data_IF_499805235618
#
_entry.id   IF_499805235618
#
_cell.length_a   1.000
_cell.length_b   1.000
_cell.length_c   1.000
_cell.angle_alpha   90.00
_cell.angle_beta   90.00
_cell.angle_gamma   90.00
#
_symmetry.space_group_name_H-M   'P 1'
#
loop_
_entity.id
_entity.type
_entity.pdbx_description
1 polymer ?
#
# COMPACT_ATOMS: atom_id res chain seq x y z
N UNK A 1 -13.27 22.06 16.93
CA UNK A 1 -12.36 20.71 16.86
C UNK A 1 -12.05 19.95 15.81
N UNK A 2 -13.30 19.61 15.39
CA UNK A 2 -13.88 18.45 14.01
C UNK A 2 -13.34 18.94 12.90
N UNK A 3 -14.19 20.68 13.11
CA UNK A 3 -14.16 21.17 11.59
C UNK A 3 -12.60 21.57 11.58
N UNK A 4 -11.68 22.05 12.38
CA UNK A 4 -10.25 22.07 12.18
C UNK A 4 -9.32 21.18 11.03
N UNK A 5 -10.29 19.81 12.29
CA UNK A 5 -9.45 18.11 11.74
C UNK A 5 -9.65 18.41 10.20
N UNK A 6 -10.78 18.65 9.66
CA UNK A 6 -11.41 18.48 8.35
C UNK A 6 -10.39 19.41 7.43
N UNK A 7 -10.12 20.57 7.77
CA UNK A 7 -9.89 21.82 6.99
C UNK A 7 -8.21 21.50 6.95
N UNK A 8 -7.71 21.01 8.07
CA UNK A 8 -6.17 20.04 7.88
C UNK A 8 -6.11 19.04 6.82
N UNK A 9 -6.87 18.30 6.83
CA UNK A 9 -7.49 16.92 5.80
C UNK A 9 -7.22 17.33 4.56
N UNK A 10 -8.25 18.46 4.24
CA UNK A 10 -8.33 19.11 2.51
C UNK A 10 -7.26 19.56 2.58
N UNK A 11 -6.43 20.13 3.20
CA UNK A 11 -5.27 20.93 2.79
C UNK A 11 -4.29 20.16 2.84
N UNK A 12 -3.90 18.98 3.39
CA UNK A 12 -3.46 17.95 3.34
C UNK A 12 -3.11 17.21 1.82
N UNK A 13 -4.41 16.83 1.37
CA UNK A 13 -4.81 16.34 0.57
C UNK A 13 -4.21 17.20 -1.18
N UNK A 14 -4.57 18.39 -0.87
CA UNK A 14 -4.14 19.45 -1.71
C UNK A 14 -2.69 19.99 -2.06
N UNK A 15 -1.69 19.41 -0.93
CA UNK A 15 -0.42 19.92 -1.08
C UNK A 15 0.44 19.28 -2.41
N UNK A 16 0.24 18.27 -2.80
CA UNK A 16 0.80 17.83 -4.10
C UNK A 16 0.15 18.47 -5.21
N UNK A 17 -0.96 18.65 -5.58
CA UNK A 17 -1.79 19.60 -6.45
C UNK A 17 -0.70 20.97 -6.54
N UNK A 18 -0.90 21.30 -5.09
CA UNK A 18 -0.60 23.27 -5.78
C UNK A 18 1.14 22.96 -5.62
N UNK A 19 1.94 22.06 -5.08
CA UNK A 19 3.64 22.19 -5.09
C UNK A 19 4.02 21.90 -6.47
N UNK A 20 3.15 20.89 -7.39
CA UNK A 20 3.72 20.75 -8.77
C UNK A 20 2.92 21.09 -9.59
N UNK A 21 2.07 22.32 -9.54
CA UNK A 21 1.61 23.31 -10.20
C UNK A 21 0.47 23.07 -10.53
N UNK A 22 -0.66 22.48 -9.80
CA UNK A 22 -2.00 22.17 -9.68
C UNK A 22 -2.59 23.19 -9.08
N UNK A 23 -3.22 24.08 -9.66
CA UNK A 23 -3.99 24.94 -8.85
C UNK A 23 -5.57 24.67 -8.14
N UNK A 24 -6.24 23.67 -9.24
CA UNK A 24 -7.77 23.86 -9.45
C UNK A 24 -8.43 24.12 -8.15
N UNK A 25 -7.79 23.55 -7.04
CA UNK A 25 -8.65 23.28 -5.58
C UNK A 25 -8.09 24.47 -4.63
N UNK A 26 -6.67 25.32 -5.34
CA UNK A 26 -6.30 26.02 -3.87
C UNK A 26 -7.68 27.26 -3.77
N UNK A 27 -8.45 27.93 -5.46
CA UNK A 27 -9.58 28.82 -4.69
C UNK A 27 -10.54 28.05 -4.05
N UNK A 28 -11.14 27.22 -4.15
CA UNK A 28 -12.15 26.68 -2.98
C UNK A 28 -11.75 25.99 -1.57
N UNK A 29 -10.39 26.08 -1.48
CA UNK A 29 -10.00 25.62 -0.30
C UNK A 29 -9.46 26.67 0.47
N UNK A 30 -9.16 28.38 -0.02
CA UNK A 30 -8.63 29.23 0.74
C UNK A 30 -7.40 29.02 1.25
N UNK A 31 -6.58 27.92 0.59
CA UNK A 31 -5.30 28.31 0.55
C UNK A 31 -4.93 29.70 0.22
N UNK A 32 -3.36 29.75 0.67
CA UNK A 32 -2.45 31.75 0.37
C UNK A 32 -1.93 31.64 -1.28
N UNK A 33 -2.91 30.79 -1.95
CA UNK A 33 -2.45 31.01 -3.23
C UNK A 33 -3.98 31.06 -4.13
N UNK A 34 -4.24 32.50 -4.67
CA UNK A 34 -5.65 32.78 -5.49
C UNK A 34 -5.30 31.85 -6.68
N UNK A 35 -4.62 31.23 -7.28
CA UNK A 35 -4.12 30.49 -8.30
C UNK A 35 -3.63 31.68 -9.63
N UNK A 36 -3.83 32.79 -9.22
CA UNK A 36 -3.35 34.20 -9.92
C UNK A 36 -2.06 34.28 -10.47
N UNK A 37 -1.52 34.09 -9.16
CA UNK A 37 0.17 34.58 -9.75
C UNK A 37 0.91 33.49 -10.27
N UNK A 38 0.39 32.54 -10.88
CA UNK A 38 1.03 31.18 -11.20
C UNK A 38 0.57 30.62 -12.26
N UNK A 39 0.31 31.32 -13.18
CA UNK A 39 -0.41 31.31 -14.66
C UNK A 39 0.62 30.61 -15.33
N UNK A 40 1.88 31.04 -15.32
CA UNK A 40 3.05 30.32 -15.94
C UNK A 40 3.98 29.21 -15.59
N UNK A 41 3.22 28.74 -14.34
CA UNK A 41 4.14 27.80 -13.75
C UNK A 41 3.87 26.29 -13.97
N UNK A 42 5.14 25.61 -14.56
CA UNK A 42 4.91 24.29 -15.30
C UNK A 42 3.79 23.56 -14.06
N UNK A 43 2.76 23.22 -15.22
CA UNK A 43 2.11 21.54 -14.02
C UNK A 43 2.97 20.06 -14.87
N UNK A 44 3.86 19.99 -13.32
CA UNK A 44 4.05 18.54 -13.20
C UNK A 44 2.93 17.24 -13.09
N UNK A 45 2.02 17.64 -12.92
CA UNK A 45 1.28 16.51 -12.73
C UNK A 45 1.00 15.31 -13.33
N UNK A 46 0.59 15.84 -14.53
CA UNK A 46 0.37 14.88 -15.67
C UNK A 46 1.71 13.77 -16.17
N UNK A 47 3.28 14.34 -15.83
CA UNK A 47 4.07 13.42 -16.01
C UNK A 47 4.13 12.64 -14.48
N UNK A 48 3.70 13.41 -13.29
CA UNK A 48 4.03 12.49 -11.68
C UNK A 48 3.39 11.38 -11.85
N UNK A 49 1.70 11.91 -12.94
CA UNK A 49 1.04 10.35 -12.84
C UNK A 49 1.57 9.33 -13.67
N UNK A 50 1.96 9.89 -15.08
CA UNK A 50 2.32 8.79 -15.71
C UNK A 50 3.57 7.94 -15.25
N UNK A 51 4.38 8.40 -14.40
CA UNK A 51 4.98 7.84 -13.61
C UNK A 51 5.05 7.37 -12.33
N UNK A 52 3.61 7.42 -12.29
CA UNK A 52 3.16 6.57 -10.52
C UNK A 52 4.02 7.20 -9.32
N UNK A 53 4.19 8.66 -9.67
CA UNK A 53 5.03 9.27 -8.35
C UNK A 53 3.83 9.84 -7.53
N UNK A 54 2.86 10.10 -8.77
CA UNK A 54 2.17 11.34 -8.15
C UNK A 54 1.22 10.64 -6.88
N UNK A 55 0.65 9.28 -7.01
CA UNK A 55 -0.02 8.59 -6.16
C UNK A 55 0.72 7.96 -4.84
N UNK A 56 1.83 7.73 -5.00
CA UNK A 56 2.64 7.38 -4.34
C UNK A 56 2.72 8.37 -3.06
N UNK A 57 3.19 9.76 -3.78
CA UNK A 57 2.95 11.21 -2.82
C UNK A 57 1.68 10.99 -1.80
N UNK A 58 0.21 10.84 -2.62
CA UNK A 58 -0.93 10.83 -2.31
C UNK A 58 -0.72 9.99 -1.06
N UNK A 59 -0.82 8.37 -1.27
CA UNK A 59 -0.61 7.79 0.05
C UNK A 59 -0.17 8.45 1.06
N UNK A 60 1.23 8.95 0.67
CA UNK A 60 1.88 9.24 1.87
C UNK A 60 1.56 10.26 2.55
N UNK A 61 0.59 11.36 1.81
CA UNK A 61 -0.01 12.70 2.38
C UNK A 61 -1.57 11.98 3.44
N UNK A 62 -1.80 10.94 2.59
CA UNK A 62 -3.28 10.58 3.37
C UNK A 62 -3.18 9.58 4.53
N UNK A 63 -1.51 8.95 4.96
CA UNK A 63 -1.33 8.66 6.22
C UNK A 63 -1.01 10.08 6.68
N UNK A 64 -0.70 11.04 6.71
CA UNK A 64 -0.10 12.31 7.42
C UNK A 64 -1.52 12.95 7.72
N UNK A 65 -2.55 13.01 7.00
CA UNK A 65 -3.79 13.31 7.00
C UNK A 65 -5.06 12.78 8.18
N UNK A 66 -4.71 11.30 8.24
CA UNK A 66 -5.71 10.26 9.45
C UNK A 66 -4.95 11.32 10.25
N UNK A 67 -3.69 11.34 10.80
CA UNK A 67 -3.29 12.16 11.99
C UNK A 67 -2.92 13.51 11.96
N UNK A 68 -4.12 14.09 11.16
CA UNK A 68 -4.62 15.34 11.24
C UNK A 68 -5.12 15.90 12.42
N UNK A 69 -5.83 14.76 13.44
CA UNK A 69 -6.20 15.18 14.74
C UNK A 69 -4.62 15.83 15.62
N UNK A 70 -3.86 14.70 15.94
CA UNK A 70 -2.67 14.75 16.45
C UNK A 70 -1.58 16.41 15.63
N UNK A 71 -1.73 16.24 14.55
CA UNK A 71 -0.86 17.39 14.48
C UNK A 71 -0.95 18.51 14.77
N UNK A 72 -2.50 18.71 14.57
CA UNK A 72 -3.34 19.71 14.97
C UNK A 72 -2.91 20.32 16.42
N UNK A 73 -3.15 19.50 17.58
CA UNK A 73 -2.94 18.70 18.54
C UNK A 73 -1.54 19.13 19.20
N UNK A 74 -0.24 19.21 18.44
CA UNK A 74 1.29 18.94 18.49
C UNK A 74 1.23 18.26 19.21
N UNK A 75 0.52 16.86 19.24
CA UNK A 75 0.69 15.76 19.85
C UNK A 75 2.03 14.58 19.17
N UNK A 76 3.36 14.68 19.95
CA UNK A 76 4.25 13.81 19.14
C UNK A 76 3.41 12.43 19.60
N UNK A 77 3.54 11.57 18.82
CA UNK A 77 3.07 10.42 18.67
C UNK A 77 3.60 9.76 20.53
N UNK A 78 4.98 10.09 21.13
CA UNK A 78 5.32 10.00 21.78
C UNK A 78 5.39 10.45 23.34
N UNK A 79 4.36 10.57 24.17
CA UNK A 79 3.86 10.28 25.93
C UNK A 79 5.20 10.65 26.49
N UNK A 80 6.53 9.86 25.93
CA UNK A 80 7.60 9.41 26.74
C UNK A 80 8.86 10.55 26.18
N UNK A 81 8.48 11.08 25.08
CA UNK A 81 9.37 11.94 24.30
C UNK A 81 8.53 13.50 24.87
N UNK A 82 7.30 13.76 24.89
CA UNK A 82 7.10 14.97 25.43
C UNK A 82 7.67 14.64 26.64
N UNK A 83 7.49 13.78 27.88
CA UNK A 83 8.03 14.08 29.20
C UNK A 83 9.32 13.66 29.35
N UNK A 84 10.26 13.04 27.99
CA UNK A 84 11.14 13.38 28.21
C UNK A 84 12.26 14.61 28.11
N UNK A 85 11.36 15.60 26.96
CA UNK A 85 11.72 16.51 26.59
C UNK A 85 11.37 17.31 27.54
N UNK A 86 10.67 17.55 28.71
CA UNK A 86 10.19 18.47 29.78
C UNK A 86 11.42 17.85 30.85
N UNK A 87 11.38 16.64 31.14
CA UNK A 87 12.63 16.52 31.61
C UNK A 87 13.98 16.77 31.02
N UNK A 88 14.11 16.61 30.18
CA UNK A 88 15.21 17.58 29.37
C UNK A 88 15.83 18.50 29.55
N UNK A 89 14.60 19.43 29.80
CA UNK A 89 14.63 21.06 30.43
C UNK A 89 14.49 21.01 31.66
N UNK A 90 14.23 20.31 32.42
CA UNK A 90 14.26 20.38 33.65
C UNK A 90 15.35 20.01 34.02
N UNK A 91 16.48 19.12 33.41
CA UNK A 91 18.28 18.33 33.76
C UNK A 91 18.69 19.27 33.01
N UNK A 92 18.92 20.08 32.22
CA UNK A 92 20.02 20.63 31.46
C UNK A 92 20.35 20.07 30.63
N UNK A 93 19.84 18.92 30.21
CA UNK A 93 20.87 18.08 29.00
C UNK A 93 21.58 17.25 29.88
N UNK A 94 22.03 16.45 29.11
CA UNK A 94 23.13 15.18 29.82
C UNK A 94 24.43 15.56 29.75
N UNK A 95 24.89 17.34 29.78
CA UNK A 95 26.33 17.52 30.02
C UNK A 95 26.48 18.20 31.45
N UNK A 96 25.24 18.43 32.18
CA UNK A 96 25.23 18.82 33.36
C UNK A 96 25.28 17.69 34.42
N UNK A 97 26.12 17.41 35.38
CA UNK A 97 26.29 16.49 36.53
C UNK A 97 26.13 14.81 36.71
N UNK A 98 27.15 14.81 36.89
CA UNK A 98 27.86 13.00 37.44
C UNK A 98 27.68 13.17 38.82
N UNK A 99 26.62 13.69 39.40
CA UNK A 99 27.42 14.07 41.28
C UNK A 99 26.32 13.85 42.40
N UNK A 100 25.26 13.62 42.17
CA UNK A 100 24.39 13.33 43.61
C UNK A 100 23.07 12.02 43.70
N UNK A 101 23.22 11.35 44.12
CA UNK A 101 22.03 10.49 44.39
C UNK A 101 20.81 11.41 45.22
N UNK A 102 19.63 10.50 44.42
CA UNK A 102 18.49 11.34 44.68
C UNK A 102 17.78 12.44 43.70
N UNK A 103 18.76 13.60 43.24
CA UNK A 103 18.67 14.59 42.28
C UNK A 103 18.06 14.30 40.93
N UNK A 104 17.68 12.98 40.72
CA UNK A 104 16.84 12.57 39.30
C UNK A 104 15.67 12.18 39.02
N UNK A 105 14.83 11.83 40.09
CA UNK A 105 13.28 11.77 41.05
C UNK A 105 12.84 12.75 41.03
N UNK A 106 13.58 13.70 42.41
CA UNK A 106 13.05 14.58 42.41
C UNK A 106 12.99 15.97 41.21
N UNK A 107 14.46 15.34 40.08
CA UNK A 107 13.46 16.28 38.61
C UNK A 107 12.76 15.96 37.61
N UNK A 108 12.39 15.03 38.05
CA UNK A 108 11.30 14.03 37.14
C UNK A 108 9.78 14.55 38.10
N UNK A 109 9.41 14.87 39.32
CA UNK A 109 8.59 15.51 39.67
C UNK A 109 8.85 16.75 39.64
N UNK A 110 9.61 17.63 39.54
CA UNK A 110 9.43 19.27 39.19
C UNK A 110 9.18 19.16 38.09
N UNK A 111 9.22 18.37 36.87
CA UNK A 111 9.17 18.17 35.28
C UNK A 111 7.55 17.94 34.90
N UNK A 112 7.51 17.16 36.08
CA UNK A 112 5.45 16.82 36.18
C UNK A 112 4.82 17.97 36.50
N UNK A 113 5.08 18.48 38.11
CA UNK A 113 4.77 19.87 38.06
C UNK A 113 4.36 20.96 37.35
N UNK A 114 6.05 21.49 36.55
CA UNK A 114 5.98 22.18 35.72
C UNK A 114 5.15 22.17 34.07
N UNK A 115 5.31 21.07 33.75
CA UNK A 115 4.21 20.18 32.54
C UNK A 115 2.46 20.84 32.74
N UNK A 116 2.32 20.28 34.21
CA UNK A 116 1.08 19.98 34.25
C UNK A 116 -0.01 21.61 34.84
N UNK A 117 1.34 22.22 35.28
CA UNK A 117 0.69 23.61 35.85
C UNK A 117 1.37 25.33 34.98
N UNK A 118 2.39 25.11 33.66
CA UNK A 118 3.22 25.86 33.13
C UNK A 118 3.28 27.41 33.74
N UNK A 119 3.53 27.24 35.15
CA UNK A 119 3.91 27.85 36.22
C UNK A 119 5.44 27.41 37.20
N UNK A 120 6.51 28.75 36.95
CA UNK A 120 7.29 28.49 37.93
C UNK A 120 7.50 27.97 39.73
N UNK A 121 8.68 26.53 40.03
CA UNK A 121 8.33 26.12 41.35
C UNK A 121 7.92 27.06 42.18
N UNK A 122 8.80 28.14 41.86
CA UNK A 122 8.58 29.25 43.22
C UNK A 122 7.24 30.54 43.42
N UNK A 123 6.22 30.14 41.92
CA UNK A 123 5.31 30.53 41.91
C UNK A 123 4.04 29.74 43.23
N UNK A 124 4.76 28.29 42.65
CA UNK A 124 3.90 27.46 43.41
C UNK A 124 4.60 27.69 44.79
N UNK A 125 5.54 27.77 45.10
CA UNK A 125 5.37 27.58 46.13
C UNK A 125 4.74 29.03 47.23
N UNK A 126 4.95 30.45 46.60
CA UNK A 126 4.30 31.89 46.96
C UNK A 126 2.83 31.14 47.00
N UNK A 127 1.95 30.28 46.02
CA UNK A 127 0.65 30.23 46.31
C UNK A 127 0.34 29.28 47.50
N UNK A 128 1.28 28.57 47.42
CA UNK A 128 0.90 27.38 48.67
C UNK A 128 1.58 27.77 50.24
N UNK A 129 1.90 28.95 50.14
CA UNK A 129 2.09 29.79 51.40
C UNK A 129 3.51 29.33 51.90
N UNK A 130 4.60 28.95 51.15
CA UNK A 130 5.80 28.04 51.77
C UNK A 130 6.76 29.00 50.90
N UNK A 131 7.80 29.12 51.84
CA UNK A 131 9.28 29.64 51.08
C UNK A 131 9.75 28.76 50.16
N UNK A 132 9.67 29.46 48.77
CA UNK A 132 10.44 28.53 48.21
C UNK A 132 12.10 28.14 48.32
N UNK A 133 12.58 27.04 48.15
CA UNK A 133 13.79 26.45 48.85
C UNK A 133 15.04 27.11 47.84
N UNK A 134 15.96 27.19 48.60
CA UNK A 134 16.70 28.01 47.79
C UNK A 134 17.35 27.37 46.86
N UNK A 135 17.64 25.89 46.66
CA UNK A 135 17.69 25.25 45.00
C UNK A 135 16.90 25.72 44.52
N UNK A 136 15.69 25.72 44.41
CA UNK A 136 14.65 25.88 43.50
C UNK A 136 14.87 27.64 42.59
N UNK A 137 15.04 28.59 43.64
CA UNK A 137 14.96 29.71 43.40
C UNK A 137 16.56 29.84 42.13
N UNK A 138 17.77 28.91 43.00
CA UNK A 138 18.59 29.40 41.68
C UNK A 138 18.57 28.54 40.84
N UNK A 139 17.79 27.64 40.97
CA UNK A 139 17.83 26.62 39.49
C UNK A 139 17.10 27.12 38.51
N UNK A 140 16.00 28.60 38.82
CA UNK A 140 14.93 29.72 37.88
C UNK A 140 15.58 30.38 37.71
N UNK A 141 16.98 30.86 38.54
CA UNK A 141 17.20 32.23 38.19
C UNK A 141 18.90 31.56 36.81
N UNK A 142 19.33 30.27 36.95
CA UNK A 142 20.15 29.76 36.10
C UNK A 142 18.75 29.64 34.21
N UNK A 143 17.60 28.97 34.75
CA UNK A 143 17.19 28.89 33.70
C UNK A 143 16.98 30.32 33.02
N UNK A 144 16.40 31.46 33.31
CA UNK A 144 16.29 32.39 33.17
C UNK A 144 17.33 32.82 32.30
N UNK A 145 18.79 32.86 33.01
CA UNK A 145 19.87 33.43 32.50
C UNK A 145 20.47 32.91 31.25
N UNK A 146 19.52 31.64 31.46
CA UNK A 146 20.14 30.23 29.75
C UNK A 146 19.35 30.93 28.95
N UNK A 147 17.88 30.95 29.19
CA UNK A 147 16.77 31.35 27.90
C UNK A 147 17.29 32.82 27.44
N UNK A 148 17.70 33.73 28.42
CA UNK A 148 18.24 35.10 28.02
C UNK A 148 19.89 34.86 26.67
N UNK A 149 20.84 33.91 26.93
CA UNK A 149 21.99 33.44 26.25
C UNK A 149 21.23 32.95 25.22
N UNK A 150 20.30 31.69 25.26
CA UNK A 150 20.45 31.42 24.21
C UNK A 150 19.27 32.17 23.04
N UNK A 151 18.62 33.04 23.27
CA UNK A 151 18.18 34.22 22.24
C UNK A 151 19.14 35.06 21.26
N UNK A 152 20.82 34.99 21.57
CA UNK A 152 21.81 35.21 20.76
C UNK A 152 22.63 34.52 20.38
N UNK A 153 22.46 33.38 20.21
CA UNK A 153 23.38 32.37 19.43
C UNK A 153 22.34 31.31 18.66
N UNK A 154 22.45 31.81 17.47
CA UNK A 154 22.35 30.99 16.30
C UNK A 154 23.73 30.06 15.61
N UNK A 155 23.82 28.86 16.32
CA UNK A 155 24.88 28.44 15.16
C UNK A 155 24.38 27.12 15.09
N UNK A 156 24.05 26.74 13.53
CA UNK A 156 23.73 25.14 13.52
C UNK A 156 24.85 24.51 13.36
N UNK A 157 24.51 23.30 14.81
CA UNK A 157 25.06 22.24 14.79
C UNK A 157 24.82 21.12 14.54
N UNK A 158 25.35 20.33 12.79
CA UNK A 158 25.37 19.31 12.11
C UNK A 158 25.60 18.07 13.49
N UNK A 159 24.35 17.24 13.79
CA UNK A 159 25.26 16.48 14.27
C UNK A 159 25.01 15.16 13.74
N UNK A 160 26.19 14.19 13.31
CA UNK A 160 26.08 13.11 13.11
C UNK A 160 25.29 12.16 14.19
N UNK A 161 24.18 11.38 13.55
CA UNK A 161 23.48 10.30 14.63
C UNK A 161 23.75 8.91 14.55
N UNK A 162 24.90 8.55 15.30
CA UNK A 162 24.82 6.82 15.55
C UNK A 162 23.18 6.47 15.59
N UNK A 163 22.56 5.61 14.30
CA UNK A 163 21.14 5.43 14.97
C UNK A 163 21.57 3.98 15.46
N UNK A 164 21.13 3.61 17.19
CA UNK A 164 21.32 2.33 17.90
C UNK A 164 19.78 2.18 17.24
N UNK A 165 19.75 0.80 17.35
CA UNK A 165 18.83 -0.44 17.21
C UNK A 165 17.52 0.52 17.92
N UNK A 166 16.38 0.08 17.18
CA UNK A 166 15.24 1.13 17.25
C UNK A 166 14.39 0.33 18.27
N UNK A 167 13.58 0.45 19.62
CA UNK A 167 12.54 -0.15 20.53
C UNK A 167 11.85 -0.03 20.09
N UNK A 168 10.80 -1.21 20.01
CA UNK A 168 9.35 -1.58 19.71
C UNK A 168 8.36 -0.62 19.91
N UNK A 169 8.57 0.11 21.10
CA UNK A 169 7.81 1.31 21.50
C UNK A 169 8.48 2.97 21.36
N UNK A 170 9.35 2.46 20.28
CA UNK A 170 10.33 4.32 20.11
C UNK A 170 10.84 4.04 18.26
N UNK A 171 10.27 5.62 17.62
CA UNK A 171 11.42 5.52 16.72
C UNK A 171 9.82 5.11 15.32
N UNK A 172 11.43 4.99 14.27
CA UNK A 172 10.32 4.45 13.16
C UNK A 172 9.90 3.18 13.10
N UNK A 173 10.34 2.14 13.67
CA UNK A 173 9.52 0.58 13.99
C UNK A 173 9.04 0.64 15.22
N UNK A 174 8.04 1.81 15.68
CA UNK A 174 7.60 1.45 17.04
C UNK A 174 6.38 1.07 16.59
N UNK A 175 5.84 -0.07 17.08
CA UNK A 175 4.32 -0.64 16.72
C UNK A 175 3.23 0.33 17.49
N UNK A 176 2.53 0.68 16.52
CA UNK A 176 1.68 1.46 16.81
C UNK A 176 -0.16 0.62 16.79
N UNK A 177 -0.50 0.92 17.85
CA UNK A 177 -2.14 0.02 17.45
C UNK A 177 -2.94 -0.10 16.26
N UNK A 178 -4.11 -0.43 16.26
CA UNK A 178 -4.51 -0.72 14.76
C UNK A 178 -5.96 0.29 15.08
N UNK A 179 -6.20 1.19 13.59
CA UNK A 179 -7.15 1.76 13.49
C UNK A 179 -8.54 1.35 14.74
N UNK A 180 -8.95 2.36 15.09
CA UNK A 180 -9.97 2.07 15.85
C UNK A 180 -11.30 1.79 15.07
N UNK A 181 -12.30 1.09 15.37
CA UNK A 181 -13.54 -0.21 14.14
C UNK A 181 -13.96 1.19 13.50
N UNK A 182 -14.75 2.17 14.41
CA UNK A 182 -15.43 3.66 13.67
C UNK A 182 -14.49 4.14 12.72
N UNK A 183 -13.31 4.52 13.11
CA UNK A 183 -12.62 4.88 11.65
C UNK A 183 -11.85 4.52 10.85
N UNK A 184 -12.04 2.57 11.16
CA UNK A 184 -11.95 1.60 9.94
C UNK A 184 -12.79 1.58 8.98
N UNK A 185 -14.34 1.56 9.60
CA UNK A 185 -15.43 1.71 8.69
C UNK A 185 -15.75 3.19 7.82
N UNK A 186 -15.20 4.35 8.53
CA UNK A 186 -15.31 5.45 8.03
C UNK A 186 -14.19 5.91 7.00
N UNK A 187 -12.67 5.27 6.50
CA UNK A 187 -11.73 4.68 5.46
C UNK A 187 -12.22 3.89 4.83
N UNK A 188 -13.25 2.64 5.01
CA UNK A 188 -13.49 1.80 4.42
C UNK A 188 -15.19 2.45 3.50
N UNK A 189 -15.78 3.12 3.87
CA UNK A 189 -16.60 4.00 3.20
C UNK A 189 -16.21 4.75 2.40
N UNK A 190 -15.22 5.60 2.49
CA UNK A 190 -14.27 6.47 1.43
C UNK A 190 -13.78 5.45 1.10
N UNK A 191 -12.89 4.78 0.37
CA UNK A 191 -12.24 3.51 0.00
C UNK A 191 -13.62 2.75 -1.56
N UNK A 192 -14.42 2.61 -1.01
CA UNK A 192 -15.37 2.05 -1.73
C UNK A 192 -16.27 3.32 -2.57
N UNK A 193 -16.43 4.00 -2.12
CA UNK A 193 -16.56 5.60 -3.13
C UNK A 193 -15.51 5.87 -4.23
N UNK A 194 -14.27 5.47 -3.88
CA UNK A 194 -13.62 5.77 -4.67
C UNK A 194 -12.98 4.69 -5.79
N UNK A 195 -13.66 3.56 -5.47
CA UNK A 195 -13.60 2.37 -6.23
C UNK A 195 -14.71 2.45 -7.38
N UNK A 196 -16.33 2.77 -6.14
CA UNK A 196 -17.25 2.97 -7.70
C UNK A 196 -16.98 4.10 -8.05
N UNK A 197 -16.07 5.51 -7.91
CA UNK A 197 -15.88 5.94 -9.16
C UNK A 197 -15.08 5.42 -10.22
N UNK A 198 -14.11 4.83 -10.03
CA UNK A 198 -13.26 3.97 -10.89
C UNK A 198 -14.03 3.48 -11.77
N UNK A 199 -15.00 2.60 -11.28
CA UNK A 199 -15.75 1.55 -12.09
C UNK A 199 -16.33 2.30 -13.09
N UNK A 200 -17.24 3.76 -12.67
CA UNK A 200 -18.25 4.30 -13.72
C UNK A 200 -17.35 5.05 -14.59
N UNK A 201 -16.32 5.05 -14.53
CA UNK A 201 -14.49 5.28 -15.54
C UNK A 201 -14.05 4.54 -16.10
N UNK A 202 -14.15 3.20 -16.17
CA UNK A 202 -13.55 2.30 -16.11
C UNK A 202 -13.12 1.65 -17.85
N UNK A 203 -13.71 2.47 -18.43
CA UNK A 203 -13.59 2.91 -20.04
C UNK A 203 -12.37 3.69 -20.39
N UNK A 204 -12.41 4.79 -19.29
CA UNK A 204 -11.53 5.96 -19.28
C UNK A 204 -10.15 5.12 -18.82
N UNK A 205 -9.95 4.58 -17.96
CA UNK A 205 -9.19 3.82 -17.59
C UNK A 205 -8.43 2.62 -18.03
N UNK A 206 -9.25 2.07 -18.67
CA UNK A 206 -8.94 1.09 -19.97
C UNK A 206 -8.05 1.91 -20.86
N UNK A 207 -8.39 2.92 -21.64
CA UNK A 207 -7.65 3.63 -22.54
C UNK A 207 -6.38 4.47 -21.67
N UNK A 208 -6.59 4.72 -21.09
CA UNK A 208 -5.09 5.54 -20.25
C UNK A 208 -4.07 4.24 -19.79
N UNK A 209 -4.74 3.22 -19.67
CA UNK A 209 -4.24 2.03 -19.03
C UNK A 209 -3.67 0.94 -20.26
N UNK A 210 -3.81 1.75 -21.39
CA UNK A 210 -3.22 0.30 -22.41
C UNK A 210 -1.98 0.04 -22.72
N UNK A 211 -0.98 1.24 -22.26
CA UNK A 211 0.49 1.25 -22.57
C UNK A 211 1.15 -0.08 -20.96
N UNK A 212 0.20 -0.56 -20.10
CA UNK A 212 0.19 -1.29 -19.42
C UNK A 212 1.29 -1.11 -17.92
N UNK A 213 2.48 -1.79 -18.09
CA UNK A 213 3.94 -2.39 -17.53
C UNK A 213 4.13 -0.48 -17.52
N UNK A 214 4.39 -0.15 -18.81
CA UNK A 214 5.12 0.78 -18.98
C UNK A 214 4.58 2.01 -18.33
N UNK A 215 3.19 2.03 -17.55
CA UNK A 215 2.71 3.03 -16.85
C UNK A 215 2.59 3.05 -15.65
N UNK A 216 3.10 4.35 -14.58
CA UNK A 216 2.74 3.83 -13.02
C UNK A 216 1.45 3.91 -12.65
N UNK A 217 0.64 4.58 -13.63
CA UNK A 217 -0.88 4.71 -13.21
C UNK A 217 -1.43 2.85 -13.55
N UNK A 218 -1.40 2.61 -14.24
CA UNK A 218 -1.47 0.83 -14.28
C UNK A 218 -1.29 -0.04 -13.08
N UNK A 219 0.00 -0.12 -12.43
CA UNK A 219 0.02 -0.38 -11.72
C UNK A 219 -0.31 0.45 -10.27
N UNK A 220 -0.90 1.50 -10.13
CA UNK A 220 -1.20 1.93 -9.12
C UNK A 220 -2.90 1.71 -8.56
N UNK A 221 -3.72 1.64 -10.01
CA UNK A 221 -5.05 0.88 -9.84
C UNK A 221 -5.13 -0.58 -9.17
N UNK A 222 -3.88 -1.35 -9.95
CA UNK A 222 -3.63 -2.76 -9.75
C UNK A 222 -3.44 -2.84 -8.00
N UNK A 223 -2.61 -1.94 -7.53
CA UNK A 223 -2.01 -2.02 -6.22
C UNK A 223 -3.67 -1.89 -5.14
N UNK A 224 -4.51 -1.56 -5.62
CA UNK A 224 -5.63 -1.41 -4.67
C UNK A 224 -7.24 -2.85 -5.19
N UNK A 225 -7.06 -3.59 -5.97
CA UNK A 225 -8.10 -4.30 -6.29
C UNK A 225 -7.17 -5.92 -6.55
N UNK A 226 -7.75 -6.70 -6.72
CA UNK A 226 -7.62 -8.44 -7.17
C UNK A 226 -7.57 -8.10 -8.28
N UNK A 227 -6.37 -8.68 -9.37
CA UNK A 227 -6.24 -8.68 -10.52
C UNK A 227 -6.43 -10.19 -11.09
N UNK A 228 -6.71 -10.43 -11.87
CA UNK A 228 -7.32 -11.88 -12.55
C UNK A 228 -5.99 -12.85 -12.45
N UNK A 229 -4.41 -12.56 -12.65
CA UNK A 229 -3.52 -13.05 -12.13
C UNK A 229 -3.46 -13.98 -11.25
N UNK A 230 -3.97 -13.18 -10.00
CA UNK A 230 -3.96 -13.67 -8.57
C UNK A 230 -5.35 -14.45 -8.02
N UNK A 231 -6.05 -14.53 -8.94
CA UNK A 231 -7.51 -15.24 -8.91
C UNK A 231 -7.11 -16.85 -8.63
N UNK A 232 -6.24 -17.37 -9.50
CA UNK A 232 -5.77 -19.29 -9.44
C UNK A 232 -5.30 -19.31 -7.98
N UNK A 233 -4.76 -18.18 -7.36
CA UNK A 233 -3.74 -18.93 -6.16
C UNK A 233 -5.00 -18.26 -5.00
N UNK A 234 -5.83 -17.77 -5.21
CA UNK A 234 -7.00 -16.87 -4.00
C UNK A 234 -7.63 -18.39 -3.53
N UNK A 235 -8.73 -18.35 -4.75
CA UNK A 235 -9.67 -19.44 -4.63
C UNK A 235 -8.76 -20.67 -4.66
N UNK A 236 -7.57 -21.33 -4.86
CA UNK A 236 -7.44 -22.46 -4.52
C UNK A 236 -6.66 -22.71 -2.93
N UNK A 237 -6.30 -21.10 -2.42
CA UNK A 237 -5.56 -20.96 -1.27
C UNK A 237 -6.84 -22.19 0.00
N UNK A 238 -5.24 -22.74 1.28
CA UNK A 238 -6.20 -23.03 1.46
C UNK A 238 -6.56 -22.90 3.08
N UNK A 239 -7.83 -22.84 3.59
CA UNK A 239 -8.39 -22.16 4.63
C UNK A 239 -7.29 -22.05 5.96
N UNK A 240 -6.29 -22.74 5.85
CA UNK A 240 -5.32 -22.99 6.70
C UNK A 240 -4.08 -22.23 6.69
N UNK A 241 -4.14 -21.50 4.95
CA UNK A 241 -2.72 -20.44 4.87
C UNK A 241 -2.59 -19.43 4.21
N UNK A 242 -1.39 -18.78 5.26
CA UNK A 242 -1.77 -17.67 5.28
C UNK A 242 -2.07 -16.55 4.14
N UNK A 243 -2.38 -15.15 4.29
CA UNK A 243 -3.11 -14.45 3.38
C UNK A 243 -2.05 -13.03 2.92
N UNK A 244 -0.84 -14.11 4.13
CA UNK A 244 -0.24 -12.22 4.12
C UNK A 244 0.61 -12.16 3.09
N UNK A 245 1.40 -13.57 2.43
CA UNK A 245 2.38 -13.61 1.57
C UNK A 245 1.40 -12.59 -0.10
N UNK A 246 0.01 -13.03 0.21
CA UNK A 246 -0.18 -12.36 -0.98
C UNK A 246 -1.00 -11.38 -1.42
N UNK A 247 -1.18 -10.54 0.08
CA UNK A 247 -1.46 -9.38 0.01
C UNK A 247 -0.43 -8.66 -0.26
N UNK A 248 0.46 -8.75 0.36
CA UNK A 248 1.80 -8.18 0.42
C UNK A 248 2.05 -8.30 -1.44
N UNK A 249 2.10 -9.24 -2.45
CA UNK A 249 2.08 -9.22 -3.58
C UNK A 249 1.20 -8.35 -4.61
N UNK A 250 -0.34 -8.09 -4.25
CA UNK A 250 -1.19 -7.29 -4.34
C UNK A 250 -0.82 -5.66 -4.17
N UNK A 251 -0.57 -5.51 -3.06
CA UNK A 251 -0.55 -4.00 -2.54
C UNK A 251 0.82 -3.45 -2.80
N UNK A 252 1.93 -4.57 -2.12
CA UNK A 252 3.36 -3.96 -2.47
C UNK A 252 3.94 -5.09 -3.01
N UNK A 253 3.79 -4.93 -4.79
CA UNK A 253 4.57 -5.48 -5.86
C UNK A 253 6.08 -5.20 -5.79
N UNK A 254 6.68 -6.09 -5.62
CA UNK A 254 7.91 -5.86 -5.79
C UNK A 254 8.56 -5.87 -7.03
N UNK A 255 9.47 -5.00 -7.60
CA UNK A 255 10.24 -5.31 -9.35
C UNK A 255 11.20 -6.29 -9.07
N UNK A 256 10.66 -7.65 -9.67
CA UNK A 256 11.43 -8.24 -9.75
C UNK A 256 12.14 -8.40 -11.25
N UNK A 257 13.69 -8.21 -10.75
CA UNK A 257 14.59 -8.00 -12.06
C UNK A 257 15.10 -9.41 -12.00
N UNK A 258 14.38 -10.52 -12.36
CA UNK A 258 14.79 -11.61 -12.93
C UNK A 258 14.81 -12.26 -14.73
N UNK A 259 15.44 -12.51 -15.14
CA UNK A 259 15.45 -13.03 -16.26
C UNK A 259 14.13 -13.67 -16.71
N UNK A 260 13.26 -14.39 -16.35
CA UNK A 260 11.63 -14.72 -16.75
C UNK A 260 11.05 -13.61 -16.90
N UNK A 261 11.25 -12.54 -15.64
CA UNK A 261 10.18 -11.40 -16.52
C UNK A 261 10.96 -10.76 -17.22
N UNK A 262 12.24 -10.38 -17.96
CA UNK A 262 12.42 -9.50 -18.95
C UNK A 262 12.04 -10.28 -20.00
N UNK A 263 12.30 -12.11 -20.21
CA UNK A 263 11.78 -12.60 -21.25
C UNK A 263 10.60 -12.83 -21.53
N UNK A 264 9.44 -12.59 -20.39
CA UNK A 264 8.15 -12.75 -20.95
C UNK A 264 7.92 -11.27 -21.43
N UNK A 265 8.13 -9.83 -21.14
CA UNK A 265 8.18 -8.56 -21.24
C UNK A 265 8.71 -8.58 -23.05
N UNK A 266 9.70 -9.43 -23.17
CA UNK A 266 10.65 -8.94 -24.45
C UNK A 266 10.10 -10.03 -25.50
N UNK A 267 9.50 -11.00 -25.12
CA UNK A 267 8.86 -11.93 -26.11
C UNK A 267 7.40 -11.70 -26.01
N UNK A 268 6.61 -11.45 -25.40
CA UNK A 268 5.39 -11.34 -25.36
C UNK A 268 4.25 -10.32 -27.07
N UNK A 269 5.34 -9.01 -27.15
CA UNK A 269 4.76 -8.75 -28.81
C UNK A 269 5.38 -9.40 -29.66
N UNK A 270 6.47 -10.44 -29.58
CA UNK A 270 7.06 -11.06 -30.58
C UNK A 270 5.57 -12.56 -30.93
N UNK A 271 5.41 -13.39 -29.68
CA UNK A 271 4.17 -13.80 -29.69
C UNK A 271 2.92 -13.69 -30.00
N UNK A 272 2.70 -12.49 -29.65
CA UNK A 272 1.67 -11.88 -30.29
C UNK A 272 1.57 -11.99 -31.48
N UNK A 273 2.39 -11.01 -32.14
CA UNK A 273 2.95 -11.09 -33.60
C UNK A 273 2.58 -12.23 -34.48
N UNK A 274 2.92 -13.29 -33.74
CA UNK A 274 3.72 -14.83 -34.48
C UNK A 274 2.14 -15.16 -34.09
N UNK A 275 1.43 -15.12 -33.44
CA UNK A 275 -0.33 -16.03 -33.07
C UNK A 275 -1.44 -15.01 -33.97
N UNK A 276 -0.84 -13.48 -34.56
CA UNK A 276 -1.46 -12.96 -35.34
C UNK A 276 -1.27 -13.61 -36.57
N UNK A 277 0.00 -13.67 -37.17
CA UNK A 277 0.24 -14.24 -38.75
C UNK A 277 -0.26 -15.71 -38.51
N UNK A 278 -0.35 -16.14 -37.72
CA UNK A 278 -0.57 -18.12 -37.45
C UNK A 278 -1.92 -18.17 -37.44
N UNK A 279 -2.68 -17.49 -36.76
CA UNK A 279 -3.93 -18.00 -36.70
C UNK A 279 -4.97 -16.50 -37.57
N UNK A 280 -4.35 -15.56 -38.49
CA UNK A 280 -4.70 -14.76 -39.52
C UNK A 280 -5.96 -13.74 -38.40
N UNK A 281 -5.63 -13.34 -37.02
CA UNK A 281 -6.68 -12.53 -36.55
C UNK A 281 -5.83 -11.30 -36.21
N UNK A 282 -6.95 -10.41 -35.82
CA UNK A 282 -6.12 -9.39 -34.93
C UNK A 282 -6.38 -8.74 -34.07
N UNK A 283 -4.89 -8.66 -33.17
CA UNK A 283 -5.09 -8.34 -31.80
C UNK A 283 -4.91 -7.42 -31.12
N UNK A 284 -5.86 -6.73 -30.61
CA UNK A 284 -5.63 -4.74 -30.55
C UNK A 284 -4.84 -5.03 -28.80
N UNK A 285 -3.81 -4.34 -28.44
CA UNK A 285 -3.49 -4.09 -27.25
C UNK A 285 -4.71 -2.93 -26.23
N UNK A 286 -4.82 -3.55 -25.01
CA UNK A 286 -5.67 -3.25 -24.19
C UNK A 286 -5.41 -3.13 -22.43
N UNK A 287 -5.76 -2.08 -21.66
CA UNK A 287 -5.24 -1.48 -20.47
C UNK A 287 -5.81 -2.29 -19.42
N UNK A 288 -6.34 -2.37 -18.69
CA UNK A 288 -7.00 -2.21 -17.55
C UNK A 288 -8.50 -2.12 -17.04
N UNK A 289 -9.50 -3.53 -17.14
CA UNK A 289 -10.81 -3.45 -16.83
C UNK A 289 -10.78 -3.38 -15.40
N UNK A 290 -12.11 -2.89 -15.38
CA UNK A 290 -12.35 -2.57 -14.28
C UNK A 290 -13.67 -3.70 -13.87
N UNK A 291 -14.06 -4.52 -13.14
CA UNK A 291 -15.57 -4.89 -13.26
C UNK A 291 -16.91 -4.69 -12.87
N UNK A 292 -18.30 -4.47 -13.93
CA UNK A 292 -19.09 -3.59 -13.97
C UNK A 292 -19.51 -3.67 -12.85
N UNK A 293 -19.65 -4.93 -11.98
CA UNK A 293 -20.31 -5.24 -10.56
C UNK A 293 -19.49 -4.83 -8.98
N UNK A 294 -18.37 -5.41 -9.43
CA UNK A 294 -17.52 -5.95 -8.23
C UNK A 294 -16.32 -4.50 -8.20
N UNK A 295 -16.34 -3.35 -8.38
CA UNK A 295 -15.30 -2.42 -8.58
C UNK A 295 -13.92 -2.77 -8.06
N UNK A 296 -13.65 -3.85 -7.32
CA UNK A 296 -12.32 -4.23 -6.84
C UNK A 296 -11.84 -5.52 -7.28
N UNK A 297 -12.47 -5.78 -8.20
CA UNK A 297 -11.82 -6.69 -9.39
C UNK A 297 -11.62 -6.27 -10.52
N UNK A 298 -9.82 -6.56 -11.24
CA UNK A 298 -9.97 -6.02 -12.46
C UNK A 298 -8.78 -7.27 -13.38
N UNK A 299 -8.82 -6.80 -14.57
CA UNK A 299 -8.10 -7.91 -15.85
C UNK A 299 -7.63 -7.20 -16.75
N UNK A 300 -6.38 -7.62 -17.15
CA UNK A 300 -6.09 -7.16 -17.86
C UNK A 300 -5.59 -8.22 -18.86
N UNK A 301 -5.95 -8.96 -20.18
CA UNK A 301 -5.38 -9.10 -21.28
C UNK A 301 -4.33 -9.12 -22.19
N UNK A 302 -3.74 -10.21 -22.24
CA UNK A 302 -2.55 -10.03 -23.38
C UNK A 302 -2.65 -9.57 -24.30
N UNK A 303 -4.43 -9.43 -24.91
CA UNK A 303 -5.05 -8.57 -26.47
C UNK A 303 -6.19 -8.62 -26.47
N UNK A 304 -6.78 -8.27 -27.13
CA UNK A 304 -8.19 -8.69 -27.59
C UNK A 304 -8.25 -8.73 -29.27
N UNK A 305 -9.42 -9.96 -29.13
CA UNK A 305 -9.76 -10.28 -30.60
C UNK A 305 -11.02 -9.43 -30.70
N UNK A 306 -11.57 -8.64 -31.58
CA UNK A 306 -12.49 -8.31 -31.95
C UNK A 306 -13.49 -7.74 -30.53
N UNK A 307 -14.70 -8.01 -31.08
CA UNK A 307 -15.80 -7.55 -29.90
C UNK A 307 -15.98 -8.69 -28.92
N UNK A 308 -15.35 -9.98 -29.19
CA UNK A 308 -16.24 -10.95 -28.34
C UNK A 308 -15.12 -11.79 -27.77
N UNK A 309 -13.76 -11.79 -28.31
CA UNK A 309 -12.62 -12.39 -27.76
C UNK A 309 -11.59 -11.74 -27.09
N UNK A 310 -10.77 -12.52 -26.18
CA UNK A 310 -9.47 -12.21 -25.67
C UNK A 310 -8.25 -12.94 -26.10
N UNK A 311 -7.12 -12.31 -25.68
CA UNK A 311 -5.82 -13.18 -25.94
C UNK A 311 -4.82 -13.65 -24.02
N UNK A 312 -4.54 -14.88 -24.09
CA UNK A 312 -3.73 -14.84 -22.62
C UNK A 312 -2.55 -15.69 -23.28
N UNK A 313 -1.32 -15.17 -23.30
CA UNK A 313 0.04 -15.78 -23.86
C UNK A 313 1.21 -15.79 -22.54
N UNK A 314 1.25 -17.45 -22.77
CA UNK A 314 2.75 -17.78 -21.98
C UNK A 314 3.81 -17.64 -22.30
N UNK A 315 4.61 -17.31 -22.08
CA UNK A 315 6.14 -17.46 -22.73
C UNK A 315 6.91 -17.90 -21.74
N UNK A 316 7.17 -19.20 -21.17
CA UNK A 316 7.99 -19.85 -20.08
C UNK A 316 9.68 -19.45 -20.14
N UNK A 317 10.36 -18.86 -19.37
CA UNK A 317 11.73 -18.78 -20.01
C UNK A 317 12.00 -19.86 -20.15
N UNK A 318 11.83 -21.19 -18.94
CA UNK A 318 12.55 -22.80 -18.83
C UNK A 318 12.11 -23.44 -19.56
N UNK A 319 11.08 -23.10 -20.90
CA UNK A 319 11.02 -23.54 -21.97
C UNK A 319 11.28 -23.01 -23.52
N UNK A 320 11.89 -22.08 -23.16
CA UNK A 320 13.22 -21.22 -24.50
C UNK A 320 13.58 -22.23 -25.33
N UNK A 321 13.78 -23.24 -25.39
CA UNK A 321 14.92 -24.09 -26.14
C UNK A 321 14.18 -25.38 -26.70
N UNK A 322 12.51 -25.64 -26.22
CA UNK A 322 11.70 -26.68 -26.57
C UNK A 322 10.30 -26.15 -27.02
N UNK A 323 10.08 -27.47 -28.28
CA UNK A 323 8.68 -27.18 -28.25
C UNK A 323 7.94 -26.42 -27.30
N UNK A 324 6.69 -25.77 -27.49
CA UNK A 324 5.61 -26.21 -26.19
C UNK A 324 5.50 -27.72 -25.74
N UNK A 325 5.02 -28.63 -26.90
CA UNK A 325 4.39 -30.19 -26.43
C UNK A 325 5.90 -30.56 -25.77
N UNK A 326 6.71 -30.14 -26.23
CA UNK A 326 7.83 -31.21 -25.43
C UNK A 326 8.45 -30.19 -24.01
N UNK A 327 8.02 -28.95 -23.71
CA UNK A 327 8.22 -28.66 -22.50
C UNK A 327 6.78 -29.39 -21.75
N UNK A 328 5.87 -29.38 -22.27
CA UNK A 328 4.89 -30.40 -21.66
C UNK A 328 5.32 -31.51 -21.03
N UNK A 329 5.41 -31.99 -22.45
CA UNK A 329 6.06 -33.49 -21.79
C UNK A 329 7.12 -34.02 -20.70
N UNK A 330 8.22 -33.06 -20.97
CA UNK A 330 9.05 -32.50 -19.82
C UNK A 330 8.94 -32.38 -18.75
N UNK A 331 7.78 -32.00 -18.42
CA UNK A 331 7.03 -31.00 -17.24
C UNK A 331 7.86 -29.90 -16.71
N UNK A 332 8.30 -29.43 -17.98
CA UNK A 332 9.02 -27.83 -17.58
C UNK A 332 8.09 -26.99 -16.88
N UNK A 333 8.72 -25.95 -15.64
CA UNK A 333 8.27 -24.96 -15.56
C UNK A 333 6.16 -26.26 -15.05
N UNK A 334 6.37 -26.98 -14.66
CA UNK A 334 5.43 -27.78 -14.01
C UNK A 334 4.02 -27.68 -14.85
N UNK A 335 4.59 -27.44 -16.32
CA UNK A 335 3.63 -27.75 -17.16
C UNK A 335 2.78 -28.95 -17.43
N UNK A 336 3.18 -30.05 -16.96
CA UNK A 336 2.07 -31.35 -16.70
C UNK A 336 0.55 -31.29 -15.68
N UNK A 337 0.62 -30.10 -14.62
CA UNK A 337 -0.20 -29.88 -14.25
C UNK A 337 -1.24 -29.05 -15.25
N UNK A 338 -0.77 -28.25 -16.33
CA UNK A 338 -1.70 -27.88 -17.37
C UNK A 338 -2.17 -28.22 -18.03
N UNK A 339 -1.60 -29.38 -18.75
CA UNK A 339 -1.62 -30.56 -19.85
C UNK A 339 -1.38 -31.85 -19.04
N UNK A 340 -2.04 -33.21 -18.82
CA UNK A 340 -1.80 -34.03 -18.53
C UNK A 340 -0.90 -34.88 -19.32
N UNK A 341 -1.09 -34.81 -20.72
CA UNK A 341 -0.96 -35.89 -21.67
C UNK A 341 -0.13 -34.52 -22.94
N UNK A 342 0.67 -34.80 -23.86
CA UNK A 342 1.35 -34.07 -25.27
C UNK A 342 -0.59 -34.20 -25.98
N UNK A 343 -1.02 -35.18 -25.98
CA UNK A 343 -2.46 -35.63 -27.00
C UNK A 343 -3.49 -34.45 -26.03
N UNK A 344 -3.39 -33.75 -24.99
CA UNK A 344 -4.47 -33.31 -24.39
C UNK A 344 -4.86 -31.82 -25.26
N UNK A 345 -5.91 -31.86 -25.70
CA UNK A 345 -6.27 -30.62 -26.17
C UNK A 345 -6.88 -29.22 -25.34
N UNK A 346 -7.12 -29.87 -23.85
CA UNK A 346 -8.10 -29.10 -22.89
C UNK A 346 -7.45 -28.68 -21.40
N UNK A 347 -7.43 -27.96 -21.41
CA UNK A 347 -6.46 -27.30 -20.35
C UNK A 347 -7.05 -27.70 -19.03
N UNK A 348 -6.35 -28.46 -17.77
CA UNK A 348 -7.33 -28.72 -16.51
C UNK A 348 -7.86 -27.22 -15.96
N UNK A 349 -9.04 -27.46 -15.70
CA UNK A 349 -10.01 -26.66 -15.24
C UNK A 349 -9.35 -26.13 -13.98
N UNK A 350 -8.79 -27.06 -13.19
CA UNK A 350 -8.26 -26.83 -11.75
C UNK A 350 -7.02 -26.36 -11.64
N UNK A 351 -6.10 -25.75 -13.08
CA UNK A 351 -4.87 -25.02 -13.41
C UNK A 351 -5.28 -23.65 -13.42
N UNK A 352 -4.10 -22.81 -12.64
CA UNK A 352 -4.29 -21.45 -11.90
C UNK A 352 -4.61 -20.41 -13.24
N UNK A 353 -4.18 -20.99 -14.24
CA UNK A 353 -4.40 -20.22 -15.89
C UNK A 353 -5.56 -20.18 -15.97
N UNK A 354 -6.33 -21.44 -15.92
CA UNK A 354 -7.58 -21.39 -16.18
C UNK A 354 -8.87 -20.15 -15.20
N UNK A 355 -8.49 -20.27 -14.13
CA UNK A 355 -9.28 -19.25 -13.25
C UNK A 355 -8.73 -17.80 -13.65
N UNK A 356 -7.61 -17.49 -14.26
CA UNK A 356 -7.12 -16.62 -14.54
C UNK A 356 -8.22 -16.22 -15.52
N UNK A 357 -8.06 -17.06 -16.82
CA UNK A 357 -8.87 -16.84 -18.05
C UNK A 357 -10.09 -16.53 -17.60
N UNK A 358 -10.87 -17.40 -16.59
CA UNK A 358 -12.15 -17.25 -16.53
C UNK A 358 -12.21 -15.86 -15.64
N UNK A 359 -11.68 -15.41 -14.96
CA UNK A 359 -12.03 -14.42 -14.60
C UNK A 359 -11.55 -13.31 -15.31
N UNK A 360 -10.85 -13.11 -16.75
CA UNK A 360 -10.93 -12.17 -17.67
C UNK A 360 -11.93 -12.03 -18.17
N UNK A 361 -12.88 -13.06 -18.95
CA UNK A 361 -13.88 -13.45 -19.72
C UNK A 361 -15.03 -12.42 -19.18
N UNK A 362 -15.28 -12.96 -17.55
CA UNK A 362 -16.08 -12.42 -16.56
C UNK A 362 -15.76 -10.76 -16.47
N UNK A 363 -14.77 -10.09 -16.82
CA UNK A 363 -14.59 -8.90 -16.18
C UNK A 363 -14.77 -7.85 -17.33
N UNK A 364 -14.01 -8.54 -18.41
CA UNK A 364 -14.33 -8.36 -19.77
C UNK A 364 -15.45 -8.36 -20.28
N UNK A 365 -16.54 -9.22 -19.96
CA UNK A 365 -17.72 -9.49 -20.34
C UNK A 365 -17.45 -10.03 -21.96
N UNK A 366 -16.18 -10.99 -22.14
CA UNK A 366 -16.05 -11.55 -23.56
C UNK A 366 -16.00 -13.07 -23.35
N UNK A 367 -16.42 -13.64 -24.78
CA UNK A 367 -17.30 -15.00 -24.49
C UNK A 367 -16.15 -15.96 -24.71
N UNK A 368 -14.76 -15.91 -25.20
CA UNK A 368 -13.66 -16.92 -25.36
C UNK A 368 -12.36 -15.94 -24.92
N UNK A 369 -11.29 -16.99 -24.60
CA UNK A 369 -10.04 -16.72 -24.72
C UNK A 369 -9.14 -17.40 -25.66
N UNK A 370 -8.46 -17.52 -26.76
CA UNK A 370 -7.49 -17.97 -26.85
C UNK A 370 -5.82 -18.06 -26.54
N UNK A 371 -6.06 -18.92 -25.33
CA UNK A 371 -4.90 -19.20 -24.75
C UNK A 371 -3.73 -19.86 -25.58
N UNK A 372 -2.57 -19.69 -25.20
CA UNK A 372 -1.38 -19.92 -26.13
C UNK A 372 -0.14 -19.61 -25.46
N UNK A 373 0.36 -21.24 -25.48
CA UNK A 373 1.32 -21.59 -24.83
C UNK A 373 2.78 -20.97 -25.72
N UNK A 374 3.40 -20.04 -25.46
CA UNK A 374 4.32 -19.70 -26.93
C UNK A 374 6.00 -19.94 -26.54
N UNK A 375 6.90 -20.52 -27.24
CA UNK A 375 8.31 -20.95 -27.44
C UNK A 375 9.03 -20.33 -28.90
N UNK A 376 10.30 -19.89 -28.57
CA UNK A 376 10.93 -19.58 -29.97
C UNK A 376 10.50 -20.76 -30.84
N UNK A 377 10.27 -22.10 -30.57
CA UNK A 377 10.37 -23.40 -31.68
C UNK A 377 8.55 -23.59 -31.63
N UNK A 378 8.09 -22.99 -31.19
CA UNK A 378 6.73 -23.00 -31.57
C UNK A 378 5.27 -22.37 -30.66
N UNK A 379 4.48 -23.06 -31.35
CA UNK A 379 2.77 -22.34 -30.72
C UNK A 379 2.09 -23.39 -30.27
N UNK A 380 1.11 -23.49 -29.25
CA UNK A 380 0.16 -24.37 -28.96
C UNK A 380 -0.94 -23.08 -28.42
N UNK A 381 -1.91 -24.14 -28.83
CA UNK A 381 -3.12 -22.85 -28.73
C UNK A 381 -4.43 -23.76 -28.28
N UNK A 382 -5.08 -23.04 -27.49
CA UNK A 382 -6.14 -23.73 -27.41
C UNK A 382 -7.27 -22.65 -26.69
N UNK A 383 -8.85 -22.55 -27.48
CA UNK A 383 -10.21 -22.40 -27.29
C UNK A 383 -10.53 -22.49 -26.33
N UNK A 384 -10.70 -21.55 -25.13
CA UNK A 384 -11.31 -21.64 -23.64
C UNK A 384 -12.71 -20.77 -23.66
N UNK A 385 -13.71 -20.86 -23.20
CA UNK A 385 -14.76 -20.56 -23.16
C UNK A 385 -15.58 -19.77 -21.76
N UNK A 386 -16.14 -19.04 -22.27
CA UNK A 386 -16.70 -18.31 -20.89
C UNK A 386 -17.35 -19.15 -20.42
N UNK A 387 -17.09 -18.93 -18.70
CA UNK A 387 -18.52 -20.37 -17.80
C UNK A 387 -18.44 -19.56 -16.76
N UNK A 388 -19.58 -19.38 -16.64
CA UNK A 388 -20.07 -18.44 -15.82
C UNK A 388 -20.58 -18.99 -14.55
N UNK A 389 -21.10 -20.18 -14.72
CA UNK A 389 -21.47 -21.11 -13.48
C UNK A 389 -20.26 -21.61 -12.68
N UNK A 390 -18.86 -21.79 -13.08
CA UNK A 390 -17.38 -21.81 -12.56
C UNK A 390 -17.04 -20.75 -11.92
N UNK A 391 -17.52 -19.60 -12.40
CA UNK A 391 -17.37 -18.20 -12.00
C UNK A 391 -18.11 -17.92 -10.44
N UNK A 392 -19.34 -18.19 -10.63
CA UNK A 392 -20.39 -18.45 -9.49
C UNK A 392 -20.16 -18.88 -8.31
N UNK A 393 -19.79 -20.66 -8.59
CA UNK A 393 -19.93 -21.24 -7.81
C UNK A 393 -18.24 -21.65 -7.54
N UNK A 394 -17.26 -21.27 -7.62
CA UNK A 394 -15.94 -21.58 -7.53
C UNK A 394 -14.66 -20.38 -7.36
N UNK A 395 -15.66 -19.45 -7.78
CA UNK A 395 -14.58 -18.09 -7.73
C UNK A 395 -15.17 -17.03 -6.61
N UNK A 396 -16.36 -16.07 -7.25
CA UNK A 396 -16.52 -15.13 -6.57
C UNK A 396 -16.74 -14.69 -5.92
N UNK A 397 -17.22 -15.84 -4.49
CA UNK A 397 -17.38 -15.65 -3.24
C UNK A 397 -16.01 -15.65 -2.60
N UNK A 398 -14.92 -16.24 -3.20
CA UNK A 398 -13.51 -16.47 -2.55
C UNK A 398 -12.96 -15.16 -2.61
N UNK A 399 -12.87 -14.72 -4.16
CA UNK A 399 -12.28 -13.61 -4.35
C UNK A 399 -12.98 -12.29 -3.67
N UNK A 400 -14.18 -12.06 -3.37
CA UNK A 400 -15.05 -11.12 -2.64
C UNK A 400 -14.08 -11.61 -1.00
N UNK A 401 -14.80 -12.27 -0.45
CA UNK A 401 -14.30 -12.72 1.07
C UNK A 401 -12.70 -12.22 1.18
N UNK A 402 -11.69 -12.72 0.60
CA UNK A 402 -10.80 -12.18 0.20
C UNK A 402 -10.15 -10.85 0.42
N UNK A 403 -10.78 -10.29 -0.33
CA UNK A 403 -10.63 -8.48 -1.03
C UNK A 403 -11.35 -8.07 0.45
N UNK A 404 -11.99 -8.14 1.26
CA UNK A 404 -12.76 -7.30 2.29
C UNK A 404 -11.90 -7.81 3.53
N UNK A 405 -11.89 -9.02 3.43
CA UNK A 405 -11.25 -9.56 4.84
C UNK A 405 -9.46 -9.78 4.91
N UNK A 406 -8.73 -9.61 3.65
CA UNK A 406 -7.16 -9.71 3.70
C UNK A 406 -6.71 -8.51 3.32
N UNK A 407 -7.35 -8.31 2.26
CA UNK A 407 -6.43 -7.04 1.13
C UNK A 407 -6.90 -5.42 2.33
N UNK A 408 -8.59 -5.45 2.07
CA UNK A 408 -8.93 -4.18 2.31
C UNK A 408 -8.62 -3.57 3.89
N UNK A 409 -8.58 -4.36 4.94
CA UNK A 409 -7.53 -3.97 6.34
C UNK A 409 -6.52 -3.88 6.21
N UNK A 410 -5.85 -4.10 5.02
CA UNK A 410 -4.00 -3.65 4.65
C UNK A 410 -4.64 -2.18 3.71
N UNK A 411 -5.23 -2.09 3.12
CA UNK A 411 -5.09 -0.70 2.11
C UNK A 411 -5.83 -0.18 3.46
N UNK A 412 -6.64 -0.31 4.36
CA UNK A 412 -6.88 0.99 5.08
C UNK A 412 -6.09 1.49 6.31
N UNK A 413 -5.51 0.20 6.47
CA UNK A 413 -4.72 0.97 8.01
C UNK A 413 -3.50 -0.15 7.63
N UNK A 414 -2.53 0.46 7.02
CA UNK A 414 -0.90 -0.45 6.50
C UNK A 414 -0.72 -0.48 7.89
N UNK A 415 0.00 -1.97 7.77
CA UNK A 415 0.84 -2.60 8.94
C UNK A 415 2.33 -2.71 8.40
N UNK A 416 2.24 -3.00 7.42
CA UNK A 416 3.56 -3.28 6.48
C UNK A 416 4.36 -2.13 6.87
N UNK A 417 3.64 -0.43 6.82
CA UNK A 417 4.44 0.41 6.45
C UNK A 417 4.71 0.89 8.37
N UNK A 418 4.33 0.48 8.76
CA UNK A 418 4.82 0.07 10.40
C UNK A 418 5.42 -1.21 10.88
N UNK A 419 6.00 -1.53 10.01
CA UNK A 419 7.14 -2.56 10.18
C UNK A 419 6.63 -3.87 10.92
N UNK A 420 5.11 -3.75 11.06
CA UNK A 420 4.18 -4.60 11.85
C UNK A 420 3.70 -5.90 10.79
N UNK A 421 3.60 -7.13 10.97
CA UNK A 421 3.17 -8.49 10.45
C UNK A 421 1.21 -7.84 9.99
N UNK A 422 1.20 -7.73 8.38
CA UNK A 422 0.05 -7.89 7.94
C UNK A 422 -0.73 -8.96 8.90
N UNK A 423 -2.31 -8.66 8.45
CA UNK A 423 -2.95 -9.38 9.28
C UNK A 423 -3.48 -10.76 9.01
N UNK A 424 -3.69 -11.37 8.94
CA UNK A 424 -4.58 -12.68 9.24
C UNK A 424 -5.68 -12.08 9.04
N UNK A 425 -7.02 -13.07 8.97
CA UNK A 425 -8.22 -12.62 8.91
C UNK A 425 -8.71 -13.69 10.12
N UNK A 426 -9.48 -13.67 11.20
CA UNK A 426 -10.17 -14.45 12.31
C UNK A 426 -10.37 -15.97 12.00
N UNK A 427 -11.06 -16.60 10.18
CA UNK A 427 -11.31 -17.41 9.78
C UNK A 427 -10.31 -18.22 9.11
N UNK A 428 -8.77 -17.69 9.41
CA UNK A 428 -7.55 -18.05 8.89
C UNK A 428 -6.78 -18.57 10.52
N UNK A 429 -6.72 -17.62 11.02
CA UNK A 429 -6.16 -18.19 12.49
C UNK A 429 -7.00 -19.19 12.75
N UNK A 430 -8.53 -19.22 13.05
CA UNK A 430 -9.15 -20.38 13.55
C UNK A 430 -8.68 -21.85 12.91
N UNK A 431 -8.67 -21.42 11.19
CA UNK A 431 -8.27 -22.73 10.29
C UNK A 431 -6.88 -23.24 10.54
N UNK A 432 -5.86 -22.42 11.04
CA UNK A 432 -4.71 -22.96 11.60
C UNK A 432 -4.44 -23.15 13.15
N UNK A 433 -5.50 -22.96 14.26
CA UNK A 433 -5.78 -23.39 15.15
C UNK A 433 -6.15 -24.78 15.76
N UNK A 434 -7.56 -24.91 14.16
CA UNK A 434 -8.02 -26.45 14.14
C UNK A 434 -6.82 -27.63 14.11
N UNK A 435 -6.12 -26.64 12.43
CA UNK A 435 -5.33 -27.86 11.96
C UNK A 435 -3.93 -28.23 13.59
N UNK A 436 -3.88 -27.21 14.10
CA UNK A 436 -2.82 -27.50 14.88
C UNK A 436 -3.27 -28.92 15.74
N UNK A 437 -4.48 -28.57 16.32
CA UNK A 437 -4.78 -29.77 17.52
C UNK A 437 -5.08 -30.66 16.76
N UNK A 438 -5.41 -30.73 15.60
CA UNK A 438 -5.61 -32.46 14.31
C UNK A 438 -4.30 -32.57 14.40
N UNK A 439 -3.00 -32.29 14.24
CA UNK A 439 -1.50 -33.10 14.31
C UNK A 439 -1.17 -33.24 15.18
N UNK A 440 -1.73 -32.53 16.64
CA UNK A 440 -1.41 -32.95 17.99
C UNK A 440 -1.89 -34.24 18.68
N UNK A 441 -2.79 -35.20 17.35
CA UNK A 441 -3.82 -35.44 17.81
C UNK A 441 -3.51 -37.36 16.80
N UNK A 442 -2.62 -36.94 16.41
CA UNK A 442 -1.42 -38.08 14.99
C UNK A 442 -0.71 -37.88 15.66
#
# INVERSE_FOLDING_TARGET
MQEKIAFLKRDLGNVISHVFGEHNECVKIGYFCDGSQKEKEENYIPQLKKYGLYEKLQNVLKYLSWNAKSLLQNKDSNRVETFNSVISKCIGGKRINFGLRGSYQTRCYAAVVAFNTGEPISCLSNIIGTKPGKIAVEFEKKKRCAQTAYSTKKKSVVWKVRCTTTDKDYGPQAEKPDAPPEEMELRKAEHMRMLQDWQMKRVAIEEETKEQAATGIWRYYRTKMITASHFGHICKMRESTSCVSKVKSIIYPQELNVESVKHGTKHEEIARKDMESKLNLKIKCCGLFIDSEIPFLGASPDGLIEEDGIVEIKCPFAARLLTPEDAIVGNISNLRSLYKNKEDKEMSRNHIYYYQIQGQLHITQRQYCIFALWTPLGLKTEKILRDDNFWTEKMVNKLVKFYEQCVLPELLDPRQERHMLIRDPEYIIEAKKRKMIEKQKK
#
